data_IF_164256338625
#
_entry.id   IF_164256338625
#
_cell.length_a   1.000
_cell.length_b   1.000
_cell.length_c   1.000
_cell.angle_alpha   90.00
_cell.angle_beta   90.00
_cell.angle_gamma   90.00
#
_symmetry.space_group_name_H-M   'P 1'
#
loop_
_entity.id
_entity.type
_entity.pdbx_description
1 polymer ?
#
# COMPACT_ATOMS: atom_id res chain seq x y z
N UNK A 1 2.11 0.99 31.60
CA UNK A 1 2.37 0.42 30.32
C UNK A 1 1.39 0.12 29.12
N UNK A 2 0.15 -0.95 29.50
CA UNK A 2 -0.85 -0.88 28.46
C UNK A 2 -1.80 -0.06 27.45
N UNK A 3 -1.97 0.86 28.42
CA UNK A 3 -2.85 2.42 27.88
C UNK A 3 -2.15 3.05 26.47
N UNK A 4 -0.52 2.80 26.11
CA UNK A 4 0.14 3.12 25.55
C UNK A 4 0.07 2.55 24.00
N UNK A 5 -0.45 1.40 23.89
CA UNK A 5 -0.83 0.77 22.92
C UNK A 5 -2.35 0.89 22.05
N UNK A 6 -3.14 1.84 22.84
CA UNK A 6 -4.17 2.71 22.56
C UNK A 6 -3.57 3.66 21.33
N UNK A 7 -2.34 4.39 21.74
CA UNK A 7 -1.64 5.72 21.12
C UNK A 7 -1.88 5.67 19.25
N UNK A 8 -1.28 4.67 19.21
CA UNK A 8 -1.20 4.22 17.55
C UNK A 8 -2.43 4.22 16.79
N UNK A 9 -3.27 3.55 17.63
CA UNK A 9 -4.74 3.67 17.25
C UNK A 9 -5.71 4.71 17.21
N UNK A 10 -5.68 6.10 17.30
CA UNK A 10 -5.70 7.07 17.65
C UNK A 10 -6.03 8.25 16.39
N UNK A 11 -4.88 8.18 15.64
CA UNK A 11 -5.05 8.22 14.38
C UNK A 11 -6.52 7.81 13.55
N UNK A 12 -6.88 6.34 13.54
CA UNK A 12 -7.63 6.29 13.04
C UNK A 12 -8.82 6.25 13.27
N UNK A 13 -8.55 6.39 14.79
CA UNK A 13 -10.03 6.60 15.15
C UNK A 13 -10.70 7.93 15.23
N UNK A 14 -9.46 8.96 14.78
CA UNK A 14 -10.19 10.36 14.55
C UNK A 14 -10.38 10.48 13.24
N UNK A 15 -9.55 9.98 12.16
CA UNK A 15 -9.96 9.89 10.84
C UNK A 15 -11.72 9.13 10.34
N UNK A 16 -11.81 7.79 11.67
CA UNK A 16 -13.14 7.18 10.96
C UNK A 16 -14.29 8.21 11.84
N UNK A 17 -13.83 8.37 12.81
CA UNK A 17 -15.15 9.98 13.95
C UNK A 17 -15.35 10.67 12.47
N UNK A 18 -14.71 11.68 12.44
CA UNK A 18 -14.64 12.88 11.53
C UNK A 18 -14.84 12.34 9.97
N UNK A 19 -14.71 11.34 9.36
CA UNK A 19 -15.54 11.04 7.96
C UNK A 19 -16.68 11.30 7.78
N UNK A 20 -16.55 11.83 6.60
CA UNK A 20 -17.91 11.61 6.71
C UNK A 20 -19.00 11.18 5.75
N UNK A 21 -18.64 9.47 6.69
CA UNK A 21 -19.17 8.35 7.07
C UNK A 21 -19.96 8.57 8.01
N UNK A 22 -19.58 9.32 9.35
CA UNK A 22 -20.08 9.42 10.63
C UNK A 22 -20.48 10.96 10.51
N UNK A 23 -22.31 11.34 10.02
CA UNK A 23 -22.41 12.69 10.33
C UNK A 23 -23.25 12.82 12.06
N UNK A 24 -22.08 12.73 13.02
CA UNK A 24 -22.31 13.08 14.01
C UNK A 24 -22.58 14.56 14.13
N UNK A 25 -21.58 15.69 13.22
CA UNK A 25 -21.60 16.65 14.09
C UNK A 25 -22.52 17.85 12.48
N UNK A 26 -23.08 18.67 12.72
CA UNK A 26 -23.97 19.47 11.74
C UNK A 26 -23.40 20.10 10.46
N UNK A 27 -21.71 20.72 10.71
CA UNK A 27 -20.70 20.69 10.19
C UNK A 27 -19.76 19.60 9.66
N UNK A 28 -19.66 19.24 8.84
CA UNK A 28 -18.84 18.29 8.73
C UNK A 28 -16.96 18.71 8.84
N UNK A 29 -16.70 17.99 10.04
CA UNK A 29 -14.75 18.87 10.11
C UNK A 29 -14.37 17.04 9.54
N UNK A 30 -13.89 17.71 8.20
CA UNK A 30 -13.00 16.72 7.32
C UNK A 30 -11.82 17.15 8.05
N UNK A 31 -11.23 15.78 9.10
CA UNK A 31 -9.91 15.45 9.29
C UNK A 31 -8.93 15.12 8.31
N UNK A 32 -7.91 15.38 7.70
CA UNK A 32 -6.89 15.41 6.89
C UNK A 32 -6.07 13.88 7.98
N UNK A 33 -5.18 13.13 7.06
CA UNK A 33 -4.36 12.13 7.86
C UNK A 33 -3.34 12.69 8.28
N UNK A 34 -2.52 13.69 8.05
CA UNK A 34 -1.38 14.45 8.33
C UNK A 34 -1.70 15.08 9.95
N UNK A 35 -2.97 15.87 9.71
CA UNK A 35 -3.58 16.67 11.32
C UNK A 35 -3.94 15.77 12.13
N UNK A 36 -4.67 14.69 11.87
CA UNK A 36 -4.82 13.40 12.55
C UNK A 36 -3.49 13.04 13.21
N UNK A 37 -2.49 11.99 12.83
CA UNK A 37 -0.89 12.48 13.71
C UNK A 37 -0.28 13.44 13.75
N UNK A 38 -0.92 14.66 13.97
CA UNK A 38 -0.24 15.89 14.51
C UNK A 38 -0.47 15.83 16.18
N UNK A 39 -2.30 15.61 15.68
CA UNK A 39 -3.22 15.98 17.20
C UNK A 39 -3.10 14.42 17.95
N UNK A 40 -2.63 13.07 17.36
CA UNK A 40 -2.01 12.00 18.48
C UNK A 40 -0.77 11.68 18.77
N UNK A 41 0.04 12.63 17.84
CA UNK A 41 1.82 13.01 18.57
C UNK A 41 1.56 14.07 19.65
N UNK A 42 0.94 14.94 19.38
CA UNK A 42 0.80 15.97 20.92
C UNK A 42 -0.25 15.65 21.97
N UNK A 43 -1.37 14.52 21.50
CA UNK A 43 -1.80 13.62 23.07
C UNK A 43 -0.77 12.86 23.23
N UNK A 44 0.11 12.38 22.63
CA UNK A 44 1.23 11.18 23.11
C UNK A 44 1.99 11.88 24.02
N UNK A 45 2.67 12.93 23.22
CA UNK A 45 3.09 14.12 24.03
C UNK A 45 2.76 14.21 25.76
N UNK A 46 1.36 14.46 25.83
CA UNK A 46 0.49 14.95 26.95
C UNK A 46 0.38 13.40 27.89
N UNK A 47 0.52 12.53 27.36
CA UNK A 47 0.70 11.00 28.28
C UNK A 47 2.14 11.30 28.61
N UNK A 48 3.11 11.41 27.83
CA UNK A 48 4.65 10.88 28.25
C UNK A 48 4.83 12.46 29.42
N UNK A 49 4.52 13.71 29.49
CA UNK A 49 4.23 14.62 30.26
C UNK A 49 3.93 14.48 31.81
N UNK A 50 2.89 13.44 32.31
CA UNK A 50 1.69 13.24 32.84
C UNK A 50 3.10 11.71 33.80
N UNK A 51 3.70 11.12 33.02
CA UNK A 51 4.15 9.55 33.06
C UNK A 51 5.83 10.42 33.32
N UNK A 52 6.72 11.38 32.89
CA UNK A 52 7.77 11.45 33.14
C UNK A 52 7.84 12.81 34.15
N UNK A 53 6.78 13.18 34.07
CA UNK A 53 6.64 14.33 34.63
C UNK A 53 7.83 15.88 34.27
N UNK A 54 9.20 15.51 33.40
CA UNK A 54 10.11 16.36 33.13
C UNK A 54 9.52 16.76 31.67
N UNK A 55 9.28 18.13 31.81
CA UNK A 55 9.52 18.60 30.22
C UNK A 55 10.47 18.36 29.33
N UNK A 56 11.73 18.35 29.52
CA UNK A 56 12.81 17.79 28.82
C UNK A 56 13.61 16.21 28.36
N UNK A 57 12.26 15.58 29.10
CA UNK A 57 12.56 14.17 28.90
C UNK A 57 11.35 13.76 27.68
N UNK A 58 10.40 14.70 27.96
CA UNK A 58 9.30 14.68 26.64
C UNK A 58 9.89 14.84 25.62
N UNK A 59 10.16 16.35 25.90
CA UNK A 59 11.29 16.79 24.58
C UNK A 59 12.07 16.15 23.74
N UNK A 60 12.51 15.09 24.68
CA UNK A 60 13.72 13.97 23.82
C UNK A 60 13.21 13.37 23.21
N UNK A 61 11.92 12.82 23.67
CA UNK A 61 11.15 12.04 23.23
C UNK A 61 10.75 11.72 21.69
N UNK A 62 10.90 13.36 21.67
CA UNK A 62 10.15 13.59 20.14
C UNK A 62 11.58 13.45 18.77
N UNK A 63 12.94 12.85 19.42
CA UNK A 63 13.39 12.37 18.27
C UNK A 63 13.03 11.16 17.95
N UNK A 64 12.73 9.94 18.38
CA UNK A 64 11.78 9.22 17.97
C UNK A 64 11.39 9.25 16.83
N UNK A 65 9.85 10.38 16.87
CA UNK A 65 8.99 10.86 16.36
C UNK A 65 9.61 10.73 14.47
N UNK A 66 10.83 12.23 14.89
CA UNK A 66 11.38 12.72 13.68
C UNK A 66 12.56 11.41 13.32
N UNK A 67 13.10 10.58 14.06
CA UNK A 67 14.24 9.84 13.10
C UNK A 67 12.82 8.35 13.03
N UNK A 68 11.93 7.89 13.31
CA UNK A 68 10.76 7.36 12.45
C UNK A 68 10.24 7.84 11.20
N UNK A 69 10.07 9.55 11.39
CA UNK A 69 9.72 10.32 9.95
C UNK A 69 10.82 10.26 8.66
N UNK A 70 12.25 10.27 9.44
CA UNK A 70 13.28 9.98 8.54
C UNK A 70 13.62 8.68 8.18
N UNK A 71 13.62 7.56 8.71
CA UNK A 71 13.48 6.39 8.30
C UNK A 71 12.31 5.84 7.12
N UNK A 72 10.98 6.42 7.37
CA UNK A 72 10.06 6.27 5.99
C UNK A 72 10.18 7.32 5.26
N UNK A 73 10.93 8.80 4.74
CA UNK A 73 11.83 9.23 4.22
C UNK A 73 12.65 8.53 2.69
N UNK A 74 13.39 8.13 4.25
CA UNK A 74 14.57 6.91 3.13
C UNK A 74 14.34 5.43 2.14
N UNK A 75 13.06 4.84 3.07
CA UNK A 75 12.74 3.22 2.27
C UNK A 75 11.55 3.91 1.84
N UNK A 76 10.60 4.47 1.71
CA UNK A 76 9.23 4.57 1.21
C UNK A 76 9.29 5.67 0.47
N UNK A 77 9.50 7.18 0.97
CA UNK A 77 9.70 7.92 -0.14
C UNK A 77 10.11 7.94 -1.45
N UNK A 78 11.67 7.99 -1.14
CA UNK A 78 12.78 7.74 -2.23
C UNK A 78 12.04 6.43 -3.16
N UNK A 79 11.61 5.84 -2.86
CA UNK A 79 10.93 4.43 -3.74
C UNK A 79 9.92 5.42 -4.56
N UNK A 80 8.94 5.94 -4.05
CA UNK A 80 7.60 6.73 -4.39
C UNK A 80 7.91 7.68 -5.91
N UNK A 81 9.17 8.54 -5.22
CA UNK A 81 10.09 9.24 -6.30
C UNK A 81 10.71 8.51 -7.27
N UNK A 82 11.29 7.76 -7.23
CA UNK A 82 11.58 6.70 -8.21
C UNK A 82 10.98 6.10 -9.19
N UNK A 83 10.31 5.97 -8.47
CA UNK A 83 8.59 4.88 -9.52
C UNK A 83 7.93 5.98 -9.92
N UNK A 84 7.39 6.87 -9.55
CA UNK A 84 6.84 8.28 -10.38
C UNK A 84 7.95 9.44 -11.74
N UNK A 85 8.86 8.86 -11.52
CA UNK A 85 10.28 9.06 -12.68
C UNK A 85 9.99 8.13 -13.04
N UNK A 86 9.78 6.86 -13.13
CA UNK A 86 10.00 5.93 -14.13
C UNK A 86 8.22 5.76 -14.81
N UNK A 87 7.60 6.24 -13.87
CA UNK A 87 5.92 6.06 -14.90
C UNK A 87 5.86 7.33 -15.67
N UNK A 88 6.27 8.34 -15.45
CA UNK A 88 6.22 9.78 -16.20
C UNK A 88 7.36 8.90 -17.46
N UNK A 89 8.32 8.81 -17.11
CA UNK A 89 9.29 7.73 -17.96
C UNK A 89 8.58 7.01 -19.55
N UNK A 90 7.65 5.74 -18.50
CA UNK A 90 6.94 4.90 -19.85
C UNK A 90 5.53 5.93 -20.01
N UNK A 91 5.24 7.17 -19.59
CA UNK A 91 4.70 7.93 -20.07
C UNK A 91 4.56 8.51 -21.68
N UNK A 92 6.08 9.28 -21.22
CA UNK A 92 7.00 9.75 -22.26
C UNK A 92 7.30 9.17 -23.71
N UNK A 93 7.05 7.34 -22.66
CA UNK A 93 7.40 6.61 -24.11
C UNK A 93 6.43 5.79 -24.88
N UNK A 94 4.84 6.74 -24.91
CA UNK A 94 3.64 6.75 -25.38
C UNK A 94 3.13 4.95 -24.84
N UNK A 95 3.58 4.69 -23.18
CA UNK A 95 3.31 3.02 -23.27
C UNK A 95 1.81 3.08 -23.01
N UNK A 96 1.09 3.54 -22.51
CA UNK A 96 -0.52 4.10 -22.66
C UNK A 96 -1.08 3.87 -23.41
N UNK A 97 -1.04 4.02 -24.59
CA UNK A 97 -1.10 4.41 -25.96
C UNK A 97 -1.03 3.10 -26.77
N UNK A 98 0.65 2.26 -26.42
CA UNK A 98 0.52 1.07 -26.27
C UNK A 98 -0.39 0.26 -25.99
N UNK A 99 -0.60 0.49 -24.81
CA UNK A 99 -1.58 -0.46 -23.72
C UNK A 99 -3.00 -0.34 -24.66
N UNK A 100 -3.24 0.76 -24.66
CA UNK A 100 -4.84 1.41 -25.49
C UNK A 100 -4.87 0.55 -27.21
N UNK A 101 -3.77 0.30 -27.81
CA UNK A 101 -3.84 0.00 -29.00
C UNK A 101 -3.68 -2.07 -29.08
N UNK A 102 -3.08 -1.81 -27.98
CA UNK A 102 -3.25 -3.30 -27.51
C UNK A 102 -4.61 -3.96 -26.90
N UNK A 103 -5.42 -3.15 -26.34
CA UNK A 103 -6.82 -3.32 -25.71
C UNK A 103 -7.98 -3.37 -26.59
N UNK A 104 -7.94 -2.31 -27.20
CA UNK A 104 -9.04 -1.76 -27.82
C UNK A 104 -9.49 -3.02 -29.59
N UNK A 105 -8.53 -4.01 -29.43
CA UNK A 105 -8.68 -4.93 -30.15
C UNK A 105 -10.10 -6.06 -29.45
N UNK A 106 -10.24 -6.07 -28.16
CA UNK A 106 -11.29 -6.92 -27.61
C UNK A 106 -12.64 -5.94 -27.51
N UNK A 107 -12.66 -5.16 -27.53
CA UNK A 107 -13.84 -4.58 -26.64
C UNK A 107 -14.37 -4.04 -25.88
N UNK A 108 -13.22 -4.36 -24.99
CA UNK A 108 -13.11 -4.59 -23.33
C UNK A 108 -11.85 -4.00 -22.92
N UNK A 109 -11.71 -2.87 -23.35
CA UNK A 109 -10.86 -2.19 -23.14
C UNK A 109 -10.24 -2.33 -21.42
N UNK A 110 -11.26 -1.37 -20.85
CA UNK A 110 -11.41 -1.39 -19.16
C UNK A 110 -10.80 -3.20 -18.43
N UNK A 111 -11.18 -3.80 -18.31
CA UNK A 111 -10.82 -5.36 -18.55
C UNK A 111 -10.08 -5.66 -18.72
N UNK A 112 -9.69 -5.68 -19.69
CA UNK A 112 -8.16 -6.07 -20.55
C UNK A 112 -6.85 -5.43 -19.69
N UNK A 113 -7.32 -3.99 -19.42
CA UNK A 113 -6.27 -3.64 -19.01
C UNK A 113 -6.02 -3.50 -16.97
N UNK A 114 -6.92 -3.90 -16.75
CA UNK A 114 -7.37 -3.69 -15.43
C UNK A 114 -6.33 -5.29 -14.83
N UNK A 115 -6.89 -6.32 -15.82
CA UNK A 115 -6.17 -7.77 -15.85
C UNK A 115 -5.04 -7.97 -15.99
N UNK A 116 -4.28 -6.95 -17.40
CA UNK A 116 -2.52 -7.14 -17.19
C UNK A 116 -2.42 -6.25 -16.39
N UNK A 117 -2.68 -4.87 -15.56
CA UNK A 117 -1.77 -4.42 -14.68
C UNK A 117 -1.83 -5.24 -13.33
N UNK A 118 -3.26 -6.01 -12.90
CA UNK A 118 -2.79 -6.59 -11.96
C UNK A 118 -1.79 -8.15 -12.07
N UNK A 119 -2.28 -8.71 -13.15
CA UNK A 119 -0.91 -9.74 -13.37
C UNK A 119 0.33 -9.62 -13.29
N UNK A 120 0.38 -8.33 -13.37
CA UNK A 120 1.46 -7.56 -13.88
C UNK A 120 2.50 -7.84 -12.20
N UNK A 121 1.99 -6.82 -12.09
CA UNK A 121 1.84 -6.47 -10.26
C UNK A 121 2.15 -7.71 -9.32
N UNK A 122 1.70 -8.91 -9.66
CA UNK A 122 1.72 -10.02 -8.97
C UNK A 122 2.79 -10.85 -9.60
N UNK A 123 3.41 -10.87 -10.93
CA UNK A 123 4.82 -11.08 -11.42
C UNK A 123 6.03 -10.81 -10.88
N UNK A 124 5.70 -9.13 -10.40
CA UNK A 124 6.87 -7.84 -10.23
C UNK A 124 6.86 -8.34 -8.77
N UNK A 125 6.04 -8.29 -8.08
CA UNK A 125 5.92 -8.87 -6.79
C UNK A 125 6.29 -10.12 -6.15
N UNK A 126 5.99 -10.91 -7.02
CA UNK A 126 7.11 -12.32 -6.93
C UNK A 126 8.47 -12.37 -7.11
N UNK A 127 8.87 -11.55 -7.85
CA UNK A 127 10.15 -11.02 -8.42
C UNK A 127 10.95 -10.25 -7.01
N UNK A 128 10.19 -9.27 -7.17
CA UNK A 128 10.68 -8.46 -6.01
C UNK A 128 10.86 -8.85 -4.73
N UNK A 129 9.70 -9.81 -4.17
CA UNK A 129 9.75 -10.46 -3.12
C UNK A 129 9.23 -9.26 -2.08
N UNK A 130 8.41 -8.13 -2.62
CA UNK A 130 8.04 -7.03 -1.84
C UNK A 130 6.72 -6.52 -2.37
N UNK A 131 5.59 -6.37 -1.48
CA UNK A 131 4.06 -6.13 -2.63
C UNK A 131 4.11 -4.84 -2.71
N UNK A 132 4.88 -3.63 -1.39
CA UNK A 132 4.75 -2.24 -1.75
C UNK A 132 5.76 -2.07 -2.41
N UNK A 133 6.98 -2.76 -2.97
CA UNK A 133 8.52 -2.19 -3.88
C UNK A 133 7.29 -2.22 -5.65
N UNK A 134 6.63 -3.64 -5.41
CA UNK A 134 5.91 -3.68 -6.97
C UNK A 134 4.69 -2.57 -6.89
N UNK A 135 3.78 -2.39 -5.71
CA UNK A 135 2.61 -1.90 -6.27
C UNK A 135 3.31 -0.68 -5.97
N UNK A 136 4.43 0.40 -5.64
CA UNK A 136 4.42 2.29 -5.28
C UNK A 136 4.99 2.12 -7.01
N UNK A 137 6.00 0.94 -7.75
CA UNK A 137 6.65 1.23 -8.54
C UNK A 137 5.74 0.97 -10.22
N UNK A 138 4.64 0.43 -9.57
CA UNK A 138 3.02 0.44 -10.97
C UNK A 138 2.15 1.63 -10.42
N UNK A 139 1.67 1.82 -9.58
CA UNK A 139 0.51 2.59 -8.33
C UNK A 139 0.43 3.92 -9.57
N UNK A 140 1.20 4.89 -9.30
CA UNK A 140 1.58 6.33 -10.14
C UNK A 140 0.61 6.21 -11.47
N UNK A 141 1.25 5.18 -12.31
CA UNK A 141 0.86 4.79 -13.75
C UNK A 141 -1.42 4.66 -13.77
N UNK A 142 -1.38 4.24 -12.63
CA UNK A 142 -2.79 4.02 -12.60
C UNK A 142 -4.02 4.91 -12.93
N UNK A 143 -3.87 5.81 -12.44
CA UNK A 143 -4.94 7.06 -12.40
C UNK A 143 -4.61 8.07 -13.72
N UNK A 144 -3.59 8.19 -14.51
CA UNK A 144 -3.64 8.59 -16.22
C UNK A 144 -4.06 7.05 -16.86
N UNK A 145 -3.91 5.89 -16.23
CA UNK A 145 -4.51 4.83 -17.01
C UNK A 145 -5.92 4.99 -17.03
N UNK A 146 -6.85 5.03 -15.80
CA UNK A 146 -7.93 5.16 -15.88
C UNK A 146 -8.71 6.40 -16.23
N UNK A 147 -8.62 7.58 -16.29
CA UNK A 147 -8.48 8.90 -16.65
C UNK A 147 -9.15 8.61 -18.29
N UNK A 148 -8.20 7.64 -18.75
CA UNK A 148 -7.96 7.62 -20.43
C UNK A 148 -9.00 6.23 -21.06
N UNK A 149 -9.57 5.34 -19.75
CA UNK A 149 -10.56 4.67 -20.17
C UNK A 149 -12.08 4.81 -19.57
N UNK A 150 -12.04 6.06 -19.02
CA UNK A 150 -12.87 6.60 -18.28
C UNK A 150 -13.62 6.03 -16.68
N UNK A 151 -12.62 5.09 -15.99
CA UNK A 151 -13.08 3.91 -15.03
C UNK A 151 -12.09 5.10 -14.09
N UNK A 152 -12.96 4.44 -13.05
CA UNK A 152 -12.49 4.23 -11.45
C UNK A 152 -11.02 3.93 -11.40
N UNK A 153 -10.34 4.88 -10.64
CA UNK A 153 -8.88 4.17 -10.39
C UNK A 153 -8.56 3.30 -9.53
N UNK A 154 -9.76 3.41 -8.86
CA UNK A 154 -9.87 1.87 -7.28
C UNK A 154 -10.46 1.07 -7.90
N UNK A 155 -11.21 1.20 -9.06
CA UNK A 155 -11.19 -0.47 -9.48
C UNK A 155 -10.08 -1.03 -10.11
N UNK A 156 -9.28 -0.28 -10.64
CA UNK A 156 -8.03 -1.05 -11.29
C UNK A 156 -7.11 -1.13 -10.08
N UNK A 157 -6.59 -0.07 -8.87
CA UNK A 157 -5.80 -0.16 -8.12
C UNK A 157 -6.14 -1.20 -7.36
N UNK A 158 -7.44 -1.79 -6.56
CA UNK A 158 -7.29 -2.40 -5.41
C UNK A 158 -7.22 -4.26 -5.63
N UNK A 159 -7.76 -4.64 -7.40
CA UNK A 159 -7.06 -6.03 -7.48
C UNK A 159 -5.68 -5.86 -8.02
N UNK A 160 -4.83 -5.02 -7.87
CA UNK A 160 -3.71 -4.65 -8.07
C UNK A 160 -3.04 -5.23 -6.53
N UNK A 161 -3.50 -4.01 -5.34
CA UNK A 161 -2.93 -4.40 -4.01
C UNK A 161 -3.03 -5.83 -3.75
N UNK A 162 -4.46 -6.03 -4.24
CA UNK A 162 -4.31 -7.51 -3.53
C UNK A 162 -3.54 -8.69 -4.34
N UNK A 163 -3.17 -8.67 -5.62
CA UNK A 163 -2.57 -9.46 -6.09
C UNK A 163 -1.21 -8.79 -6.15
N UNK A 164 -0.51 -8.11 -5.76
CA UNK A 164 0.67 -7.37 -4.67
C UNK A 164 0.91 -8.46 -3.68
N UNK A 165 0.23 -8.41 -2.57
CA UNK A 165 0.15 -9.33 -1.52
C UNK A 165 0.12 -10.70 -1.75
N UNK A 166 -0.63 -11.11 -2.93
CA UNK A 166 -0.35 -12.78 -3.02
C UNK A 166 0.79 -12.79 -3.69
N UNK A 167 1.43 -11.98 -5.03
CA UNK A 167 2.49 -12.26 -5.62
C UNK A 167 3.94 -12.09 -4.96
N UNK A 168 3.85 -11.58 -3.72
CA UNK A 168 4.60 -11.02 -2.09
C UNK A 168 4.98 -13.09 -2.04
N UNK A 169 3.46 -12.84 -1.63
CA UNK A 169 3.43 -14.28 -0.77
C UNK A 169 4.28 -16.24 -1.42
N UNK A 170 4.34 -15.70 -2.65
CA UNK A 170 4.71 -16.91 -3.77
C UNK A 170 6.06 -16.59 -3.95
N UNK A 171 6.77 -15.07 -3.10
CA UNK A 171 7.95 -15.09 -3.66
C UNK A 171 9.49 -15.63 -2.41
N UNK A 172 10.23 -16.79 -3.12
CA UNK A 172 11.26 -16.99 -2.18
C UNK A 172 12.26 -16.26 -1.70
N UNK A 173 11.85 -15.03 -2.02
CA UNK A 173 13.34 -13.53 -1.63
C UNK A 173 12.06 -12.36 -0.28
N UNK A 174 11.26 -13.12 -0.71
CA UNK A 174 10.28 -12.42 0.26
C UNK A 174 10.87 -12.19 1.80
N UNK A 175 11.42 -11.50 2.59
CA UNK A 175 11.79 -11.74 3.89
C UNK A 175 10.70 -12.37 4.99
N UNK A 176 9.46 -11.48 4.63
CA UNK A 176 8.24 -12.60 5.71
C UNK A 176 8.11 -14.26 5.25
N UNK A 177 8.15 -13.78 3.50
CA UNK A 177 8.38 -16.14 3.71
C UNK A 177 9.55 -16.56 4.47
N UNK A 178 10.85 -15.44 4.08
CA UNK A 178 12.22 -16.36 4.88
C UNK A 178 12.22 -16.22 6.28
N UNK A 179 11.62 -15.82 7.06
CA UNK A 179 10.93 -15.43 8.23
C UNK A 179 9.88 -16.60 8.42
N UNK A 180 9.46 -16.99 7.82
CA UNK A 180 8.15 -18.24 8.39
C UNK A 180 9.06 -19.00 7.95
N UNK A 181 9.92 -19.58 7.31
CA UNK A 181 10.61 -20.35 6.63
C UNK A 181 11.71 -21.00 7.85
N UNK A 182 12.47 -19.98 8.68
CA UNK A 182 13.15 -20.10 8.94
C UNK A 182 12.62 -20.63 10.63
N UNK A 183 11.23 -20.45 11.32
CA UNK A 183 11.25 -20.30 11.94
C UNK A 183 10.67 -22.14 11.88
N UNK A 184 9.84 -22.35 10.98
CA UNK A 184 9.71 -23.18 10.53
C UNK A 184 10.44 -24.76 10.28
N UNK A 185 11.54 -24.46 10.29
CA UNK A 185 12.45 -25.74 10.05
C UNK A 185 12.60 -26.12 8.06
N UNK A 186 12.30 -25.00 7.35
CA UNK A 186 12.34 -25.36 6.44
C UNK A 186 12.47 -24.51 5.10
N UNK A 187 13.01 -25.00 3.70
CA UNK A 187 13.77 -24.43 2.91
C UNK A 187 12.59 -23.49 2.22
N UNK A 188 12.83 -21.91 2.49
CA UNK A 188 11.60 -20.65 1.92
C UNK A 188 11.25 -21.36 0.72
N UNK A 189 12.06 -21.82 -0.94
CA UNK A 189 11.56 -22.30 -1.62
C UNK A 189 10.88 -23.12 -1.77
N UNK A 190 10.34 -24.10 -0.71
CA UNK A 190 9.16 -25.43 -0.49
C UNK A 190 7.75 -24.15 -0.01
N UNK A 191 8.29 -23.68 0.72
CA UNK A 191 7.06 -22.64 1.28
C UNK A 191 6.60 -22.33 -0.45
N UNK A 192 7.34 -21.17 -0.54
CA UNK A 192 7.12 -20.47 -1.99
C UNK A 192 6.31 -21.50 -3.09
N UNK A 193 6.74 -23.06 -3.61
CA UNK A 193 5.77 -23.79 -4.37
C UNK A 193 5.03 -24.69 -3.61
N UNK A 194 4.49 -24.68 -2.25
CA UNK A 194 3.17 -24.56 -1.97
C UNK A 194 2.31 -24.01 -1.87
N UNK A 195 2.78 -22.48 -1.81
CA UNK A 195 1.80 -21.67 -1.91
C UNK A 195 1.03 -20.93 -3.25
N UNK A 196 2.35 -21.44 -4.40
CA UNK A 196 1.89 -21.05 -5.50
C UNK A 196 0.37 -21.45 -6.41
N UNK A 197 0.63 -22.76 -6.25
CA UNK A 197 -0.74 -23.04 -6.60
C UNK A 197 -2.34 -22.27 -5.96
N UNK A 198 -2.01 -22.58 -4.56
CA UNK A 198 -3.50 -21.76 -4.22
C UNK A 198 -3.60 -20.14 -4.38
N UNK A 199 -2.44 -19.66 -4.31
CA UNK A 199 -2.43 -18.08 -4.58
C UNK A 199 -2.75 -18.00 -5.73
N UNK A 200 -1.94 -18.64 -6.94
CA UNK A 200 -2.43 -18.08 -8.07
C UNK A 200 -4.17 -18.79 -8.47
N UNK A 201 -4.61 -19.44 -8.34
CA UNK A 201 -5.95 -19.74 -8.12
C UNK A 201 -6.89 -18.52 -7.34
N UNK A 202 -6.81 -18.59 -6.27
CA UNK A 202 -6.84 -17.10 -5.44
C UNK A 202 -6.52 -15.41 -6.35
N UNK A 203 -6.19 -15.72 -7.03
CA UNK A 203 -6.02 -14.14 -8.38
C UNK A 203 -6.60 -14.36 -9.24
N UNK A 204 -6.89 -15.63 -10.06
CA UNK A 204 -7.85 -16.36 -10.65
C UNK A 204 -9.42 -15.82 -10.63
N UNK A 205 -9.53 -16.45 -9.37
CA UNK A 205 -10.70 -16.04 -8.63
C UNK A 205 -11.22 -14.44 -8.10
N UNK A 206 -9.89 -14.02 -7.62
CA UNK A 206 -10.36 -12.43 -7.54
C UNK A 206 -10.38 -11.63 -8.77
N UNK A 207 -9.68 -12.33 -9.99
CA UNK A 207 -10.21 -11.70 -11.05
C UNK A 207 -11.44 -11.35 -11.58
N UNK A 208 -12.12 -13.14 -11.68
CA UNK A 208 -13.47 -13.37 -12.35
C UNK A 208 -14.36 -12.32 -11.16
N UNK A 209 -14.27 -12.47 -9.70
CA UNK A 209 -15.38 -11.88 -9.08
C UNK A 209 -15.11 -10.42 -9.26
N UNK A 210 -14.04 -9.78 -9.09
CA UNK A 210 -13.67 -8.32 -9.60
C UNK A 210 -14.68 -7.72 -10.71
N UNK A 211 -15.13 -8.47 -11.74
CA UNK A 211 -15.84 -8.32 -13.25
C UNK A 211 -17.42 -8.84 -13.04
N UNK A 212 -17.65 -9.48 -12.53
CA UNK A 212 -18.82 -10.39 -12.02
C UNK A 212 -19.38 -9.38 -11.07
#
# INVERSE_FOLDING_TARGET
PKIYALIPLIPLFLLIVFSDIFSFFPKPIVLNTTTAMFISMALAMVFELVRLRSIKAVLESLKVFWNGMGNIFKSVVTLIVAADLFAQGLISLNFIDGLLNASTHFGLAAVAITLVMTVMIFLASMLMGSGNASFFAFGPLVPNIAAQFGVSTTSIILPMNLAASMGRAVSPVSGVLIATAEIAGVESIAIAKRNFIPLTLGLAVLLIFHFI
#
